data_IF_216699712656
#
_entry.id   IF_216699712656
#
_cell.length_a   1.000
_cell.length_b   1.000
_cell.length_c   1.000
_cell.angle_alpha   90.00
_cell.angle_beta   90.00
_cell.angle_gamma   90.00
#
_symmetry.space_group_name_H-M   'P 1'
#
loop_
_entity.id
_entity.type
_entity.pdbx_description
1 polymer ?
#
# COMPACT_ATOMS: atom_id res chain seq x y z
N UNK A 1 1.28 35.65 30.83
CA UNK A 1 0.79 34.76 30.47
C UNK A 1 0.28 34.71 29.09
N UNK A 2 1.66 33.58 28.78
CA UNK A 2 1.87 33.03 26.97
C UNK A 2 0.38 31.92 27.10
N UNK A 3 -0.53 32.57 26.43
CA UNK A 3 -1.45 31.63 25.88
C UNK A 3 -0.80 30.96 23.98
N UNK A 4 -0.73 29.63 24.47
CA UNK A 4 -0.27 28.97 23.45
C UNK A 4 -0.78 29.22 22.70
N UNK A 5 -0.55 29.32 20.95
CA UNK A 5 -1.19 29.92 19.76
C UNK A 5 -1.74 28.36 19.40
N UNK A 6 -3.13 28.25 19.72
CA UNK A 6 -3.24 27.13 18.38
C UNK A 6 -3.29 27.23 17.58
N UNK A 7 -2.41 26.04 16.61
CA UNK A 7 -2.44 26.14 15.43
C UNK A 7 -3.21 25.77 14.64
N UNK A 8 -4.38 26.84 14.05
CA UNK A 8 -5.30 26.13 13.51
C UNK A 8 -5.01 25.85 12.32
N UNK A 9 -5.07 24.37 12.71
CA UNK A 9 -4.85 23.41 11.15
C UNK A 9 -5.93 23.74 10.03
N UNK A 10 -5.21 24.54 9.12
CA UNK A 10 -6.17 24.39 8.04
C UNK A 10 -6.58 23.09 7.40
N UNK A 11 -7.67 23.06 7.33
CA UNK A 11 -8.15 21.20 6.44
C UNK A 11 -7.50 21.56 5.21
N UNK A 12 -6.61 20.63 4.76
CA UNK A 12 -7.44 20.93 3.03
C UNK A 12 -8.39 21.02 2.92
N UNK A 13 -8.87 21.66 1.77
CA UNK A 13 -10.25 21.63 1.13
C UNK A 13 -9.96 20.63 0.13
N UNK A 14 -11.60 19.67 0.66
CA UNK A 14 -11.73 18.64 0.06
C UNK A 14 -12.60 19.43 -1.30
N UNK A 15 -12.24 19.60 -2.01
CA UNK A 15 -12.80 20.37 -3.72
C UNK A 15 -13.79 18.92 -4.26
N UNK A 16 -13.73 17.27 -3.60
CA UNK A 16 -14.50 16.55 -4.34
C UNK A 16 -15.74 16.00 -3.32
N UNK A 17 -15.65 16.75 -2.29
CA UNK A 17 -16.56 16.39 -0.99
C UNK A 17 -17.95 15.63 -1.25
N UNK A 18 -18.11 16.23 -2.41
CA UNK A 18 -19.80 16.08 -3.09
C UNK A 18 -20.13 14.81 -3.66
N UNK A 19 -19.02 14.29 -3.80
CA UNK A 19 -18.75 12.58 -4.67
C UNK A 19 -17.80 11.85 -3.94
N UNK A 20 -17.03 12.26 -2.73
CA UNK A 20 -16.32 11.33 -2.11
C UNK A 20 -17.40 10.90 -0.88
N UNK A 21 -17.93 11.68 -0.13
CA UNK A 21 -18.89 11.62 1.39
C UNK A 21 -19.91 10.71 0.71
N UNK A 22 -20.47 10.55 -0.09
CA UNK A 22 -21.48 10.10 -0.81
C UNK A 22 -20.89 8.15 -1.03
N UNK A 23 -19.71 8.19 -1.73
CA UNK A 23 -19.00 6.92 -2.04
C UNK A 23 -18.96 6.77 -0.69
N UNK A 24 -18.23 7.68 0.26
CA UNK A 24 -17.55 6.69 2.07
C UNK A 24 -18.78 6.02 2.74
N UNK A 25 -20.12 6.61 2.59
CA UNK A 25 -21.17 6.03 3.24
C UNK A 25 -21.83 4.89 2.25
N UNK A 26 -21.52 4.88 1.05
CA UNK A 26 -21.77 3.56 0.54
C UNK A 26 -20.52 2.66 0.93
N UNK A 27 -19.59 2.86 0.91
CA UNK A 27 -18.32 2.38 1.41
C UNK A 27 -18.58 1.67 2.70
N UNK A 28 -18.78 2.55 3.79
CA UNK A 28 -18.99 2.40 5.28
C UNK A 28 -20.20 1.63 5.43
N UNK A 29 -21.11 1.12 4.71
CA UNK A 29 -22.13 0.47 4.84
C UNK A 29 -21.62 -1.04 4.42
N UNK A 30 -21.65 -1.07 3.15
CA UNK A 30 -20.86 -2.26 2.74
C UNK A 30 -19.78 -2.78 3.74
N UNK A 31 -18.51 -2.28 4.49
CA UNK A 31 -17.50 -2.51 5.00
C UNK A 31 -18.09 -2.64 6.45
N UNK A 32 -19.72 -2.23 7.48
CA UNK A 32 -19.45 -2.85 8.63
C UNK A 32 -20.78 -3.67 8.51
N UNK A 33 -21.27 -4.18 7.46
CA UNK A 33 -22.17 -5.01 7.23
C UNK A 33 -22.34 -6.05 6.39
N UNK A 34 -21.28 -6.27 5.61
CA UNK A 34 -20.62 -7.19 4.83
C UNK A 34 -19.37 -7.90 4.84
N UNK A 35 -18.63 -6.69 4.45
CA UNK A 35 -17.35 -7.29 4.41
C UNK A 35 -16.62 -7.57 5.53
N UNK A 36 -16.66 -6.79 6.86
CA UNK A 36 -16.27 -6.90 8.21
C UNK A 36 -16.69 -8.27 8.43
N UNK A 37 -18.23 -9.02 8.77
CA UNK A 37 -18.53 -10.01 9.14
C UNK A 37 -17.43 -11.24 8.54
N UNK A 38 -17.59 -11.25 6.81
CA UNK A 38 -17.00 -12.07 6.45
C UNK A 38 -15.22 -12.17 6.46
N UNK A 39 -14.79 -11.06 7.38
CA UNK A 39 -12.92 -10.45 7.50
C UNK A 39 -13.34 -11.31 8.71
N UNK A 40 -14.18 -11.41 9.62
CA UNK A 40 -14.23 -12.00 10.63
C UNK A 40 -14.00 -13.59 10.55
N UNK A 41 -14.72 -14.22 10.12
CA UNK A 41 -14.96 -15.31 9.71
C UNK A 41 -14.12 -15.75 9.12
N UNK A 42 -13.32 -14.89 7.38
CA UNK A 42 -12.31 -15.76 7.12
C UNK A 42 -10.80 -15.73 8.47
N UNK A 43 -10.79 -14.80 9.20
CA UNK A 43 -10.22 -14.88 10.41
C UNK A 43 -10.20 -16.24 11.91
N UNK A 44 -11.54 -16.26 12.07
CA UNK A 44 -11.72 -17.56 12.89
C UNK A 44 -11.35 -18.96 12.03
N UNK A 45 -11.39 -19.06 10.60
CA UNK A 45 -11.37 -20.45 9.96
C UNK A 45 -9.97 -20.29 9.52
N UNK A 46 -9.58 -19.52 9.22
CA UNK A 46 -8.14 -19.59 8.47
C UNK A 46 -7.05 -19.19 9.53
N UNK A 47 -6.12 -20.77 10.39
CA UNK A 47 -4.93 -20.95 10.77
C UNK A 47 -4.07 -19.59 10.32
N UNK A 48 -3.79 -18.35 11.19
CA UNK A 48 -2.40 -17.96 10.77
C UNK A 48 -1.28 -18.04 9.63
N UNK A 49 -0.74 -19.37 9.84
CA UNK A 49 0.50 -20.04 9.29
C UNK A 49 -0.37 -20.44 8.03
N UNK A 50 -1.73 -20.83 7.54
CA UNK A 50 -2.00 -20.38 6.21
C UNK A 50 -2.57 -19.05 6.09
N UNK A 51 -2.82 -18.07 6.22
CA UNK A 51 -2.98 -16.76 5.98
C UNK A 51 -1.56 -16.21 5.83
N UNK A 52 -0.76 -16.65 6.39
CA UNK A 52 0.33 -15.97 5.93
C UNK A 52 1.37 -16.75 4.67
N UNK A 53 1.41 -17.74 4.66
CA UNK A 53 1.14 -18.45 3.49
C UNK A 53 0.60 -18.19 2.04
N UNK A 54 -0.53 -17.52 2.57
CA UNK A 54 -1.34 -17.10 1.16
C UNK A 54 -0.85 -15.08 0.80
N UNK A 55 -0.72 -14.50 2.43
CA UNK A 55 0.18 -13.77 1.94
C UNK A 55 1.73 -13.73 1.05
N UNK A 56 2.31 -14.73 1.39
CA UNK A 56 3.67 -14.82 1.07
C UNK A 56 3.41 -15.42 -0.38
N UNK A 57 2.63 -15.60 -0.74
CA UNK A 57 2.29 -16.68 -2.38
C UNK A 57 2.09 -15.02 -2.95
N UNK A 58 1.60 -14.52 -2.69
CA UNK A 58 0.76 -13.11 -3.57
C UNK A 58 1.69 -11.99 -3.48
N UNK A 59 2.28 -11.62 -2.07
CA UNK A 59 3.80 -11.00 -1.90
C UNK A 59 4.52 -11.42 -3.63
N UNK A 60 5.20 -12.75 -3.00
CA UNK A 60 6.12 -13.08 -4.17
C UNK A 60 5.45 -13.00 -5.81
N UNK A 61 4.34 -13.11 -5.97
CA UNK A 61 3.65 -12.45 -7.35
C UNK A 61 3.91 -10.63 -7.86
N UNK A 62 3.86 -10.13 -6.46
CA UNK A 62 4.10 -8.52 -6.74
C UNK A 62 6.01 -8.13 -6.56
N UNK A 63 6.53 -9.04 -6.57
CA UNK A 63 8.27 -8.65 -6.46
C UNK A 63 8.45 -8.42 -7.67
N UNK A 64 8.52 -9.08 -9.09
CA UNK A 64 8.62 -8.38 -10.06
C UNK A 64 8.03 -7.00 -10.33
N UNK A 65 6.92 -6.16 -9.91
CA UNK A 65 6.69 -4.89 -9.75
C UNK A 65 7.98 -4.46 -8.48
N UNK A 66 7.90 -4.65 -7.78
CA UNK A 66 8.96 -4.02 -6.89
C UNK A 66 10.46 -3.88 -7.65
N UNK A 67 10.49 -5.15 -8.34
CA UNK A 67 12.07 -4.92 -8.84
C UNK A 67 11.76 -4.19 -9.92
N UNK A 68 10.78 -3.81 -10.87
CA UNK A 68 10.48 -2.95 -11.75
C UNK A 68 10.60 -1.09 -11.22
N UNK A 69 9.67 -0.90 -10.57
CA UNK A 69 9.57 0.11 -9.61
C UNK A 69 11.29 0.73 -8.71
N UNK A 70 11.78 -0.03 -8.07
CA UNK A 70 12.69 0.32 -8.09
C UNK A 70 14.10 0.35 -9.00
N UNK A 71 14.09 -0.50 -10.14
CA UNK A 71 14.67 0.31 -11.16
C UNK A 71 14.36 1.59 -11.65
N UNK A 72 12.66 1.51 -12.19
CA UNK A 72 12.88 2.90 -12.69
C UNK A 72 12.90 4.28 -11.39
N UNK A 73 13.29 4.04 -10.43
CA UNK A 73 13.77 4.91 -9.18
C UNK A 73 15.18 5.06 -9.03
N UNK A 74 15.86 4.14 -9.90
CA UNK A 74 17.69 4.35 -9.86
C UNK A 74 17.77 3.50 -8.34
N UNK A 75 16.98 3.08 -7.78
CA UNK A 75 17.52 2.11 -6.51
C UNK A 75 17.84 0.56 -7.13
N UNK A 76 19.15 0.06 -7.73
CA UNK A 76 19.31 -0.81 -8.85
C UNK A 76 20.04 -2.09 -7.35
N UNK A 77 20.50 -2.07 -5.82
CA UNK A 77 20.38 -2.64 -5.60
C UNK A 77 19.03 -3.45 -4.72
N UNK A 78 17.60 -2.17 -4.51
CA UNK A 78 16.40 -3.29 -4.32
C UNK A 78 15.86 -3.41 -5.24
N UNK A 79 16.10 -3.45 -6.46
CA UNK A 79 15.57 -4.23 -7.53
C UNK A 79 16.17 -5.49 -7.15
N UNK A 80 17.63 -5.83 -7.31
CA UNK A 80 18.57 -6.79 -6.83
C UNK A 80 18.35 -7.70 -6.50
N UNK A 81 17.27 -6.92 -5.24
CA UNK A 81 16.98 -7.76 -3.33
C UNK A 81 15.61 -8.33 -4.10
N UNK A 82 14.36 -7.75 -4.73
CA UNK A 82 13.26 -7.66 -5.29
C UNK A 82 13.52 -9.21 -6.73
N UNK A 83 14.28 -9.13 -7.08
CA UNK A 83 14.60 -10.28 -8.23
C UNK A 83 15.70 -11.42 -7.44
N UNK A 84 16.37 -11.66 -6.13
CA UNK A 84 16.95 -12.69 -5.70
C UNK A 84 15.85 -12.81 -4.79
N UNK A 85 14.44 -12.13 -4.10
CA UNK A 85 13.41 -12.88 -3.69
C UNK A 85 12.53 -13.77 -4.21
N UNK A 86 12.27 -13.14 -5.05
CA UNK A 86 11.41 -13.90 -6.62
C UNK A 86 11.98 -15.39 -6.88
N UNK A 87 13.13 -15.20 -6.59
CA UNK A 87 13.85 -16.36 -7.13
C UNK A 87 14.30 -17.70 -5.96
N UNK A 88 14.41 -17.10 -4.93
CA UNK A 88 14.68 -18.01 -3.96
C UNK A 88 13.11 -18.39 -3.64
N UNK A 89 11.92 -17.58 -2.99
CA UNK A 89 10.99 -18.11 -2.89
C UNK A 89 9.75 -18.75 -3.48
N UNK A 90 9.88 -18.82 -5.22
CA UNK A 90 9.63 -19.54 -5.93
C UNK A 90 10.02 -20.88 -5.89
N UNK A 91 11.56 -20.93 -6.16
CA UNK A 91 12.30 -22.33 -5.84
C UNK A 91 12.20 -22.89 -4.75
N UNK A 92 13.12 -22.37 -3.82
CA UNK A 92 12.87 -23.03 -2.42
C UNK A 92 11.72 -22.95 -1.22
N UNK A 93 11.36 -21.44 -1.80
CA UNK A 93 9.78 -21.34 -0.73
C UNK A 93 8.40 -22.11 -1.90
N UNK A 94 8.65 -22.83 -2.36
CA UNK A 94 7.47 -23.90 -2.83
C UNK A 94 6.47 -22.71 -3.36
N UNK A 95 6.76 -21.99 -4.56
CA UNK A 95 6.41 -21.13 -5.73
C UNK A 95 5.91 -19.69 -4.70
N UNK A 96 6.84 -19.32 -3.52
CA UNK A 96 6.66 -18.22 -2.35
C UNK A 96 5.30 -18.94 -1.74
N UNK A 97 5.00 -19.49 -1.66
CA UNK A 97 3.88 -19.98 0.07
C UNK A 97 5.27 -19.61 1.13
N UNK A 98 6.44 -20.02 1.16
CA UNK A 98 6.95 -19.79 2.17
C UNK A 98 8.38 -18.55 1.74
N UNK A 99 8.86 -17.96 2.92
CA UNK A 99 9.70 -16.99 2.80
C UNK A 99 10.75 -16.79 3.40
N UNK A 100 11.64 -17.89 2.37
CA UNK A 100 13.26 -18.34 3.28
C UNK A 100 14.18 -16.90 2.70
N UNK A 101 13.65 -16.10 1.81
CA UNK A 101 14.78 -15.22 1.44
C UNK A 101 14.44 -14.08 2.72
N UNK A 102 13.67 -13.72 3.30
CA UNK A 102 13.48 -13.55 4.69
C UNK A 102 13.83 -14.38 5.86
N UNK A 103 13.33 -14.85 5.73
CA UNK A 103 13.80 -16.12 7.06
C UNK A 103 15.25 -16.04 7.20
N UNK A 104 15.76 -17.18 6.31
CA UNK A 104 17.10 -17.36 6.32
C UNK A 104 17.99 -16.77 5.70
N UNK A 105 17.93 -16.56 4.35
CA UNK A 105 18.88 -14.88 3.55
C UNK A 105 18.71 -13.93 4.49
N UNK A 106 17.83 -13.27 5.39
CA UNK A 106 17.65 -12.11 5.71
C UNK A 106 17.29 -10.77 5.00
N UNK A 107 17.06 -11.00 3.79
CA UNK A 107 16.42 -10.23 2.56
C UNK A 107 15.34 -9.83 2.91
N UNK A 108 15.52 -8.76 3.53
CA UNK A 108 13.98 -8.18 3.98
C UNK A 108 13.13 -7.69 2.40
N UNK A 109 11.47 -7.66 2.34
CA UNK A 109 10.67 -7.69 1.48
C UNK A 109 10.98 -5.55 1.66
N UNK A 110 11.24 -4.98 0.61
CA UNK A 110 11.31 -3.15 0.11
C UNK A 110 9.86 -3.18 -0.61
N UNK A 111 8.83 -3.10 -0.18
CA UNK A 111 7.60 -3.00 -1.01
C UNK A 111 7.86 -1.49 -1.74
N UNK A 112 7.48 -1.12 -3.15
CA UNK A 112 7.23 -0.45 -3.66
C UNK A 112 5.94 -0.07 -4.87
N UNK A 113 5.43 0.56 -5.32
CA UNK A 113 4.40 0.96 -5.97
C UNK A 113 4.84 2.06 -6.83
N UNK A 114 3.84 1.75 -8.14
CA UNK A 114 3.93 3.16 -9.42
C UNK A 114 3.79 4.36 -8.79
N UNK A 115 3.01 4.92 -7.81
CA UNK A 115 2.59 5.72 -7.10
C UNK A 115 3.83 6.06 -6.43
N UNK A 116 4.78 5.43 -5.58
CA UNK A 116 6.41 5.68 -5.21
C UNK A 116 7.07 6.61 -6.28
N UNK A 117 6.94 5.41 -7.39
CA UNK A 117 7.65 6.44 -8.14
C UNK A 117 7.24 7.34 -9.15
N UNK A 118 6.00 7.80 -9.25
CA UNK A 118 5.69 9.34 -9.64
C UNK A 118 5.79 9.84 -8.77
N UNK A 119 6.21 9.71 -7.22
CA UNK A 119 6.48 10.76 -6.29
C UNK A 119 7.95 10.80 -6.16
N UNK A 120 8.74 9.90 -6.84
CA UNK A 120 10.31 10.17 -6.71
C UNK A 120 10.80 11.11 -7.99
N UNK A 121 9.93 10.95 -8.96
CA UNK A 121 9.56 12.23 -10.25
C UNK A 121 8.79 13.10 -10.15
N UNK A 122 8.64 13.43 -8.73
CA UNK A 122 8.11 15.18 -8.06
C UNK A 122 6.55 15.10 -8.63
N UNK A 123 6.00 14.29 -8.83
CA UNK A 123 4.52 14.29 -9.01
C UNK A 123 4.01 13.96 -7.84
N UNK A 124 3.19 15.14 -7.74
CA UNK A 124 2.38 15.52 -6.24
C UNK A 124 1.11 13.99 -6.09
N UNK A 125 0.58 14.24 -5.36
CA UNK A 125 -0.69 12.79 -5.21
C UNK A 125 -1.96 13.99 -5.37
N UNK A 126 -1.84 15.05 -6.12
CA UNK A 126 -3.23 15.77 -6.44
C UNK A 126 -4.44 15.99 -5.66
N UNK A 127 -5.77 15.57 -5.87
CA UNK A 127 -6.75 15.33 -5.04
C UNK A 127 -7.16 14.13 -4.59
N UNK A 128 -7.87 14.65 -3.21
CA UNK A 128 -8.99 13.12 -2.48
C UNK A 128 -9.59 12.62 -3.21
N UNK A 129 -9.59 11.40 -3.08
CA UNK A 129 -10.62 10.62 -4.12
C UNK A 129 -11.07 9.55 -3.11
N UNK A 130 -12.24 9.53 -3.02
CA UNK A 130 -12.86 8.21 -2.42
C UNK A 130 -13.18 6.88 -3.56
N UNK A 131 -12.52 5.83 -3.34
CA UNK A 131 -12.99 4.62 -4.75
C UNK A 131 -13.83 3.90 -3.97
N UNK A 132 -14.68 3.52 -4.77
CA UNK A 132 -15.64 2.64 -4.69
C UNK A 132 -15.23 1.17 -3.99
N UNK A 133 -15.73 0.49 -2.75
CA UNK A 133 -14.93 -0.61 -2.23
C UNK A 133 -13.27 -0.51 -1.89
N UNK A 134 -12.99 0.02 -2.76
CA UNK A 134 -11.02 0.50 -2.40
C UNK A 134 -11.02 1.77 -1.27
N UNK A 135 -11.66 2.22 -1.06
CA UNK A 135 -11.74 3.38 0.44
C UNK A 135 -10.84 5.04 0.16
N UNK A 136 -10.11 5.20 0.70
CA UNK A 136 -9.44 6.30 0.09
C UNK A 136 -8.50 6.28 -0.12
N UNK A 137 -8.19 7.35 -1.10
CA UNK A 137 -7.24 7.28 -2.47
C UNK A 137 -6.62 8.79 -2.73
N UNK A 138 -6.35 8.87 -3.87
CA UNK A 138 -5.64 10.36 -4.28
C UNK A 138 -5.55 9.85 -6.13
N UNK A 139 -5.22 11.33 -6.94
CA UNK A 139 -5.27 10.92 -8.06
C UNK A 139 -3.79 10.20 -8.41
N UNK A 140 -2.29 10.28 -7.65
CA UNK A 140 -1.73 9.77 -7.97
C UNK A 140 -1.51 7.80 -7.45
N UNK A 141 -2.06 7.88 -6.97
CA UNK A 141 -2.67 5.76 -6.03
C UNK A 141 -3.29 5.73 -6.70
N UNK A 142 -4.76 6.02 -7.43
CA UNK A 142 -5.86 5.74 -7.98
C UNK A 142 -4.86 5.10 -9.65
N UNK A 143 -3.81 6.19 -10.27
CA UNK A 143 -2.89 5.74 -11.32
C UNK A 143 -2.08 4.87 -11.01
N UNK A 144 -1.78 4.97 -9.83
CA UNK A 144 -0.65 3.78 -9.75
C UNK A 144 -1.80 2.31 -9.01
N UNK A 145 -2.64 2.26 -8.63
CA UNK A 145 -4.11 0.93 -8.40
C UNK A 145 -3.77 0.56 -10.17
N UNK A 146 -4.11 1.65 -10.92
CA UNK A 146 -4.78 1.29 -12.33
C UNK A 146 -3.39 0.35 -13.05
N UNK A 147 -2.39 1.41 -12.84
CA UNK A 147 -0.59 0.89 -13.52
C UNK A 147 -0.55 -0.87 -12.62
N UNK A 148 -0.61 -1.11 -11.33
CA UNK A 148 0.04 -1.85 -10.78
C UNK A 148 -1.32 -3.24 -11.16
N UNK A 149 -2.78 -2.91 -11.38
CA UNK A 149 -3.32 -3.73 -12.12
C UNK A 149 -3.53 -3.98 -13.36
N UNK A 150 -3.01 -3.54 -14.26
CA UNK A 150 -2.65 -4.21 -15.81
C UNK A 150 -1.26 -4.98 -15.81
N UNK A 151 -0.46 -4.20 -15.06
CA UNK A 151 1.12 -4.63 -14.95
C UNK A 151 0.92 -5.77 -14.14
N UNK A 152 0.24 -6.63 -13.24
CA UNK A 152 -0.15 -7.68 -12.41
C UNK A 152 0.55 -9.30 -13.08
N UNK A 153 1.71 -9.47 -12.72
CA UNK A 153 1.90 -10.88 -13.25
C UNK A 153 0.69 -11.83 -13.80
N UNK A 154 -0.32 -12.18 -12.93
CA UNK A 154 -1.59 -12.47 -13.15
C UNK A 154 -2.20 -12.32 -14.70
N UNK A 155 -2.42 -11.47 -14.73
CA UNK A 155 -2.79 -10.81 -15.96
C UNK A 155 -1.93 -11.67 -17.36
N UNK A 156 -1.03 -12.01 -17.33
CA UNK A 156 -0.23 -12.95 -18.49
C UNK A 156 -0.59 -14.18 -17.96
N UNK A 157 -1.39 -14.48 -17.32
CA UNK A 157 -1.98 -16.45 -17.24
C UNK A 157 -3.03 -16.11 -18.59
N UNK A 158 -2.81 -17.40 -19.11
CA UNK A 158 -3.60 -18.11 -19.93
C UNK A 158 -5.07 -17.96 -20.20
N UNK A 159 -5.61 -18.60 -18.53
CA UNK A 159 -6.41 -18.78 -17.87
C UNK A 159 -7.18 -17.35 -17.02
N UNK A 160 -8.18 -16.84 -18.02
CA UNK A 160 -8.53 -15.58 -17.68
C UNK A 160 -9.35 -15.80 -15.94
N UNK A 161 -10.32 -16.88 -16.14
CA UNK A 161 -11.24 -16.63 -14.85
C UNK A 161 -10.26 -16.78 -13.72
N UNK A 162 -9.35 -18.11 -13.97
CA UNK A 162 -8.55 -18.61 -13.01
C UNK A 162 -7.40 -17.02 -12.56
N UNK A 163 -6.99 -16.02 -13.21
CA UNK A 163 -6.27 -14.87 -13.22
C UNK A 163 -6.98 -14.03 -12.30
N UNK A 164 -8.08 -13.98 -12.83
CA UNK A 164 -9.45 -12.74 -12.09
C UNK A 164 -10.08 -13.45 -10.50
N UNK A 165 -10.21 -14.74 -11.13
CA UNK A 165 -10.20 -15.58 -9.11
C UNK A 165 -9.04 -15.08 -8.57
N UNK A 166 -8.12 -15.21 -8.64
CA UNK A 166 -6.66 -14.69 -7.64
C UNK A 166 -6.30 -13.51 -7.28
N UNK A 167 -6.48 -12.50 -8.74
CA UNK A 167 -6.67 -11.31 -8.20
C UNK A 167 -7.79 -10.89 -7.44
N UNK A 168 -9.32 -11.21 -6.96
CA UNK A 168 -9.96 -10.92 -6.29
C UNK A 168 -9.49 -11.36 -4.74
N UNK A 169 -9.23 -12.60 -5.09
CA UNK A 169 -8.73 -13.65 -3.40
C UNK A 169 -7.57 -12.35 -2.74
N UNK A 170 -6.51 -12.34 -3.93
CA UNK A 170 -5.44 -11.08 -3.29
C UNK A 170 -5.62 -9.83 -3.04
N UNK A 171 -6.67 -8.94 -3.44
CA UNK A 171 -7.18 -7.75 -3.04
C UNK A 171 -8.03 -8.01 -1.90
N UNK A 172 -9.23 -9.00 -1.87
CA UNK A 172 -9.93 -9.23 -0.62
C UNK A 172 -9.05 -9.64 0.72
N UNK A 173 -7.73 -10.55 0.59
CA UNK A 173 -7.38 -10.91 1.30
C UNK A 173 -6.26 -9.75 2.13
N UNK A 174 -5.46 -9.00 1.04
CA UNK A 174 -5.25 -7.61 2.13
C UNK A 174 -5.82 -6.93 2.56
N UNK A 175 -7.12 -6.82 2.49
CA UNK A 175 -7.96 -5.89 2.97
C UNK A 175 -8.35 -6.47 4.61
N UNK A 176 -8.27 -8.10 4.81
CA UNK A 176 -9.09 -8.64 5.69
C UNK A 176 -8.59 -7.74 7.17
N UNK A 177 -7.24 -7.45 7.43
CA UNK A 177 -6.64 -7.09 8.64
C UNK A 177 -8.16 -5.51 9.33
N UNK A 178 -8.08 -4.68 8.21
CA UNK A 178 -8.12 -3.44 8.43
C UNK A 178 -10.33 -3.65 8.36
N UNK A 179 -10.50 -4.58 7.33
CA UNK A 179 -12.18 -4.68 7.44
C UNK A 179 -12.50 -5.30 8.90
N UNK A 180 -11.78 -6.39 9.46
CA UNK A 180 -12.29 -6.77 10.45
C UNK A 180 -12.39 -6.33 11.79
N UNK A 181 -11.43 -5.14 11.81
CA UNK A 181 -11.27 -3.99 12.95
C UNK A 181 -12.36 -2.65 12.73
N UNK A 182 -12.47 -2.74 11.14
CA UNK A 182 -13.43 -1.29 11.25
C UNK A 182 -14.76 -0.73 11.31
N UNK A 183 -15.21 -1.86 12.16
CA UNK A 183 -16.47 -1.23 12.89
C UNK A 183 -16.43 -0.74 14.15
N UNK A 184 -15.27 -1.70 14.60
CA UNK A 184 -14.63 -1.23 16.10
C UNK A 184 -13.40 0.04 16.18
N UNK A 185 -12.62 0.27 15.13
CA UNK A 185 -11.90 1.33 14.70
C UNK A 185 -12.94 2.67 14.60
N UNK A 186 -14.08 2.68 14.08
CA UNK A 186 -14.99 3.88 13.81
C UNK A 186 -16.46 3.96 14.72
N UNK A 187 -16.58 2.89 15.79
CA UNK A 187 -17.45 3.31 17.13
C UNK A 187 -17.59 4.35 17.55
N UNK A 188 -17.05 5.30 18.02
CA UNK A 188 -17.08 6.56 18.80
C UNK A 188 -16.93 7.94 18.27
N UNK A 189 -16.32 6.80 17.04
CA UNK A 189 -16.33 8.30 15.71
C UNK A 189 -17.39 9.16 15.32
N UNK A 190 -17.59 10.86 15.78
CA UNK A 190 -18.98 11.46 15.51
C UNK A 190 -18.61 11.23 14.46
N UNK A 191 -17.99 11.95 13.30
CA UNK A 191 -17.73 12.34 11.96
C UNK A 191 -16.50 11.47 11.31
N UNK A 192 -17.23 9.83 10.82
CA UNK A 192 -16.22 8.69 10.42
C UNK A 192 -15.52 9.36 8.33
N UNK A 193 -16.39 9.91 7.75
CA UNK A 193 -15.85 10.76 6.69
C UNK A 193 -14.22 11.23 7.07
N UNK A 194 -14.53 12.55 8.01
CA UNK A 194 -13.43 13.42 8.02
C UNK A 194 -12.09 13.03 9.06
N UNK A 195 -12.64 12.25 9.74
CA UNK A 195 -12.09 10.95 10.15
C UNK A 195 -10.87 10.45 9.60
N UNK A 196 -11.74 9.21 8.75
CA UNK A 196 -10.43 8.78 7.54
C UNK A 196 -9.99 9.79 6.34
N UNK A 197 -10.46 10.57 6.07
CA UNK A 197 -10.01 11.51 5.21
C UNK A 197 -8.09 12.00 6.12
N UNK A 198 -8.72 12.82 7.42
CA UNK A 198 -7.43 13.15 7.99
C UNK A 198 -6.75 11.93 8.24
N UNK A 199 -6.89 10.72 8.51
CA UNK A 199 -6.02 10.02 8.70
C UNK A 199 -5.16 9.55 7.63
N UNK A 200 -5.96 9.39 6.39
CA UNK A 200 -5.08 9.16 5.37
C UNK A 200 -4.34 10.40 4.21
N UNK A 201 -4.84 11.76 5.00
CA UNK A 201 -4.17 12.37 4.52
C UNK A 201 -2.63 12.80 5.47
N UNK A 202 -2.68 12.61 6.49
CA UNK A 202 -1.23 12.53 7.38
C UNK A 202 -0.35 11.68 6.97
N UNK A 203 -0.86 10.34 6.81
CA UNK A 203 -0.04 8.90 6.01
C UNK A 203 0.59 9.73 4.52
N UNK A 204 0.07 10.32 3.93
CA UNK A 204 0.21 10.88 2.62
C UNK A 204 1.67 11.92 2.42
N UNK A 205 1.42 12.76 3.91
CA UNK A 205 2.05 13.74 4.54
C UNK A 205 4.15 13.08 5.38
N UNK A 206 3.66 12.10 6.56
CA UNK A 206 4.34 11.31 6.83
C UNK A 206 5.30 10.74 5.53
N UNK A 207 4.46 10.15 4.69
CA UNK A 207 5.55 9.64 3.54
C UNK A 207 6.04 10.29 2.64
N UNK A 208 5.87 11.52 2.32
CA UNK A 208 6.50 12.40 1.85
C UNK A 208 7.25 13.25 2.71
N UNK A 209 7.29 13.10 4.01
CA UNK A 209 8.58 13.87 4.56
C UNK A 209 9.92 12.98 5.24
N UNK A 210 9.51 11.41 5.09
CA UNK A 210 10.44 10.25 5.22
C UNK A 210 11.11 10.13 3.72
N UNK A 211 10.89 10.41 2.13
CA UNK A 211 11.18 10.31 1.16
C UNK A 211 12.28 11.98 1.03
N UNK A 212 11.67 13.05 1.67
CA UNK A 212 12.38 14.28 1.86
C UNK A 212 13.50 14.21 2.77
N UNK A 213 13.63 13.59 3.83
CA UNK A 213 14.53 13.15 4.54
C UNK A 213 15.31 12.13 3.83
N UNK A 214 15.29 11.16 3.52
CA UNK A 214 16.35 10.35 2.52
C UNK A 214 16.62 11.02 1.62
N UNK A 215 16.25 11.84 0.91
CA UNK A 215 17.09 12.39 -0.66
C UNK A 215 17.98 13.40 0.57
N UNK A 216 17.67 14.35 1.05
CA UNK A 216 18.87 15.05 2.16
C UNK A 216 19.91 14.09 2.67
N UNK A 217 19.72 12.94 2.92
CA UNK A 217 20.74 11.92 3.76
C UNK A 217 21.52 11.35 2.62
N UNK A 218 20.99 11.28 1.18
CA UNK A 218 21.86 10.63 0.22
C UNK A 218 22.81 11.55 0.02
N UNK A 219 22.09 12.84 -0.45
CA UNK A 219 22.71 14.23 -0.66
C UNK A 219 24.30 14.55 -0.08
N UNK A 220 23.99 14.71 1.27
CA UNK A 220 24.49 15.05 2.24
C UNK A 220 26.18 13.95 2.26
N UNK A 221 25.96 12.81 1.72
CA UNK A 221 26.86 11.31 1.71
C UNK A 221 27.26 11.51 0.85
N UNK A 222 26.66 11.56 -0.71
CA UNK A 222 27.15 12.70 -1.58
C UNK A 222 28.50 13.59 -1.67
N UNK A 223 28.37 14.55 -1.04
CA UNK A 223 28.95 15.47 -0.82
C UNK A 223 30.41 15.47 0.26
N UNK A 224 29.74 14.73 1.19
CA UNK A 224 30.92 14.62 2.50
C UNK A 224 32.15 13.28 1.16
N UNK A 225 31.58 12.55 0.18
CA UNK A 225 32.41 12.03 -0.52
C UNK A 225 33.35 12.05 -1.38
N UNK A 226 32.98 13.16 -2.22
CA UNK A 226 33.44 13.76 -3.17
C UNK A 226 34.69 15.70 -2.16
N UNK A 227 34.85 16.03 -1.29
CA UNK A 227 35.20 16.39 -0.40
C UNK A 227 36.81 16.16 -0.71
N UNK A 228 37.78 16.52 -1.52
CA UNK A 228 39.38 16.27 -1.79
C UNK A 228 40.07 16.16 -0.46
N UNK A 229 40.52 15.26 -0.28
CA UNK A 229 41.76 15.42 0.97
C UNK A 229 43.01 16.31 0.70
#
# INVERSE_FOLDING_TARGET
QNVPSVISYQEPEDSLRFINEPIFKFNDTVYRYLLSPLANGYQEVVPEPVDNSIQNFFYNLREPLYALNHLLQGEFAESGKSITRVLINTTVGLLGLFDPANSVMEIKRNKTTFGDTLANYGVGHGAYIVLPLLGPSDLRDTASLTFNYFAHPLNFINDEEAATQLLLVDGIQAQVPILANYPRALADVENPYEFVRNLYMQSVERDGQARRNEVFKTEKQKQSTTLPV
#
